data_IF_553800938086
#
_entry.id   IF_553800938086
#
_cell.length_a   1.000
_cell.length_b   1.000
_cell.length_c   1.000
_cell.angle_alpha   90.00
_cell.angle_beta   90.00
_cell.angle_gamma   90.00
#
_symmetry.space_group_name_H-M   'P 1'
#
loop_
_entity.id
_entity.type
_entity.pdbx_description
1 polymer ?
#
# COMPACT_ATOMS: atom_id res chain seq x y z
N UNK A 1 -7.37 -23.52 -12.45
CA UNK A 1 -6.36 -22.76 -12.44
C UNK A 1 -5.48 -22.71 -13.97
N UNK A 2 -5.05 -23.57 -14.59
CA UNK A 2 -4.20 -23.42 -16.24
C UNK A 2 -5.93 -23.10 -17.27
N UNK A 3 -7.05 -24.22 -17.13
CA UNK A 3 -8.29 -24.01 -17.93
C UNK A 3 -8.89 -23.11 -17.65
N UNK A 4 -8.78 -22.26 -16.08
CA UNK A 4 -9.91 -21.30 -16.16
C UNK A 4 -8.82 -19.72 -16.75
N UNK A 5 -7.25 -19.57 -16.49
CA UNK A 5 -6.33 -18.89 -17.39
C UNK A 5 -7.05 -19.06 -18.46
N UNK A 6 -6.94 -19.58 -19.22
CA UNK A 6 -7.48 -20.25 -20.92
C UNK A 6 -8.96 -19.25 -21.36
N UNK A 7 -9.46 -19.54 -20.11
CA UNK A 7 -10.87 -18.98 -20.48
C UNK A 7 -10.61 -17.62 -20.05
N UNK A 8 -9.79 -16.96 -19.12
CA UNK A 8 -9.77 -15.94 -19.01
C UNK A 8 -9.38 -15.05 -20.63
N UNK A 9 -8.25 -15.54 -21.29
CA UNK A 9 -7.71 -15.34 -22.01
C UNK A 9 -8.61 -14.48 -23.21
N UNK A 10 -9.66 -15.77 -23.78
CA UNK A 10 -10.73 -14.96 -24.51
C UNK A 10 -12.05 -14.30 -24.32
N UNK A 11 -11.89 -14.11 -22.65
CA UNK A 11 -12.85 -12.95 -22.01
C UNK A 11 -12.54 -11.87 -22.06
N UNK A 12 -13.23 -10.89 -22.85
CA UNK A 12 -13.01 -9.29 -22.83
C UNK A 12 -14.25 -8.14 -21.83
N UNK A 13 -14.60 -9.35 -21.05
CA UNK A 13 -15.39 -8.65 -20.12
C UNK A 13 -14.85 -8.03 -18.76
N UNK A 14 -13.43 -8.80 -18.81
CA UNK A 14 -12.84 -7.81 -17.54
C UNK A 14 -11.59 -7.06 -17.53
N UNK A 15 -11.88 -6.07 -17.19
CA UNK A 15 -10.76 -4.89 -17.09
C UNK A 15 -9.29 -5.56 -15.91
N UNK A 16 -9.69 -6.84 -15.94
CA UNK A 16 -8.10 -7.03 -15.45
C UNK A 16 -7.74 -8.52 -15.80
N UNK A 17 -7.51 -8.44 -17.38
CA UNK A 17 -7.09 -8.94 -18.49
C UNK A 17 -6.25 -8.25 -19.40
N UNK A 18 -4.74 -8.56 -19.62
CA UNK A 18 -3.97 -7.56 -20.33
C UNK A 18 -3.16 -8.63 -21.45
N UNK A 19 -3.16 -8.16 -22.17
CA UNK A 19 -2.85 -8.92 -23.58
C UNK A 19 -1.06 -8.36 -24.24
N UNK A 20 -0.20 -8.93 -24.38
CA UNK A 20 1.09 -8.26 -24.82
C UNK A 20 2.10 -9.40 -25.61
N UNK A 21 2.68 -8.74 -26.91
CA UNK A 21 2.92 -10.16 -27.33
C UNK A 21 4.43 -10.45 -26.78
N UNK A 22 5.31 -11.13 -27.25
CA UNK A 22 6.62 -11.32 -27.03
C UNK A 22 7.44 -10.39 -26.99
N UNK A 23 7.87 -8.98 -27.75
CA UNK A 23 8.54 -8.66 -27.74
C UNK A 23 8.14 -7.10 -26.76
N UNK A 24 7.18 -7.40 -25.62
CA UNK A 24 6.81 -6.46 -24.59
C UNK A 24 8.21 -6.14 -23.49
N UNK A 25 8.50 -4.85 -23.73
CA UNK A 25 9.58 -4.27 -23.43
C UNK A 25 9.24 -4.01 -21.33
N UNK A 26 10.84 -4.13 -21.04
CA UNK A 26 10.77 -3.92 -19.58
C UNK A 26 9.60 -3.20 -18.60
N UNK A 27 9.37 -1.62 -19.80
CA UNK A 27 8.67 -0.57 -18.99
C UNK A 27 7.37 -0.79 -19.42
N UNK A 28 6.74 -1.38 -20.35
CA UNK A 28 5.62 -1.77 -20.79
C UNK A 28 4.68 -2.57 -19.55
N UNK A 29 5.92 -3.56 -19.21
CA UNK A 29 5.29 -4.81 -18.42
C UNK A 29 5.01 -4.21 -16.90
N UNK A 30 6.75 -3.42 -16.33
CA UNK A 30 6.40 -2.91 -15.03
C UNK A 30 5.20 -2.11 -14.41
N UNK A 31 4.83 -1.34 -15.90
CA UNK A 31 2.97 -0.36 -16.21
C UNK A 31 2.21 -1.37 -15.47
N UNK A 32 1.99 -2.61 -16.47
CA UNK A 32 0.80 -3.25 -16.26
C UNK A 32 0.98 -3.94 -14.59
N UNK A 33 2.37 -4.65 -14.60
CA UNK A 33 2.09 -5.38 -13.42
C UNK A 33 1.55 -4.15 -12.07
N UNK A 34 2.09 -3.20 -11.86
CA UNK A 34 2.09 -1.68 -10.88
C UNK A 34 0.48 -1.50 -11.21
N UNK A 35 -0.17 -1.19 -12.49
CA UNK A 35 -1.45 -0.75 -12.45
C UNK A 35 -2.59 -1.81 -11.85
N UNK A 36 -1.74 -3.56 -12.14
CA UNK A 36 -2.96 -4.57 -11.48
C UNK A 36 -2.65 -4.52 -9.74
N UNK A 37 -1.41 -4.39 -9.34
CA UNK A 37 -1.03 -4.78 -8.13
C UNK A 37 -1.52 -3.29 -7.00
N UNK A 38 -2.06 -1.96 -7.74
CA UNK A 38 -2.59 -1.18 -7.22
C UNK A 38 -4.13 -1.21 -7.00
N UNK A 39 -4.67 -1.90 -8.74
CA UNK A 39 -6.00 -2.01 -8.58
C UNK A 39 -7.22 -3.06 -8.25
N UNK A 40 -6.19 -4.00 -8.22
CA UNK A 40 -7.06 -5.03 -7.90
C UNK A 40 -7.55 -5.88 -6.88
N UNK A 41 -9.08 -5.58 -6.40
CA UNK A 41 -9.52 -5.53 -5.17
C UNK A 41 -9.51 -7.40 -4.20
N UNK A 42 -9.55 -6.80 -3.19
CA UNK A 42 -9.34 -8.06 -2.38
C UNK A 42 -10.51 -9.42 -2.83
N UNK A 43 -9.74 -10.51 -2.81
CA UNK A 43 -10.18 -12.07 -3.42
C UNK A 43 -10.34 -12.14 -4.83
N UNK A 44 -9.66 -11.15 -5.74
CA UNK A 44 -10.07 -10.94 -6.82
C UNK A 44 -8.11 -11.09 -7.46
N UNK A 45 -7.93 -11.20 -8.47
CA UNK A 45 -6.88 -11.60 -9.44
C UNK A 45 -6.48 -10.77 -10.87
N UNK A 46 -5.96 -10.32 -11.56
CA UNK A 46 -5.27 -9.87 -12.71
C UNK A 46 -4.37 -11.00 -13.45
N UNK A 47 -4.39 -10.59 -14.68
CA UNK A 47 -3.53 -11.59 -15.43
C UNK A 47 -3.29 -10.79 -16.72
N UNK A 48 -2.08 -10.68 -17.22
CA UNK A 48 -1.13 -10.13 -18.31
C UNK A 48 -0.47 -11.45 -18.86
N UNK A 49 -1.36 -11.61 -20.29
CA UNK A 49 -0.75 -13.07 -20.67
C UNK A 49 0.51 -12.40 -21.55
N UNK A 50 1.74 -12.65 -21.56
CA UNK A 50 2.75 -12.67 -22.77
C UNK A 50 2.75 -13.93 -23.83
N UNK A 51 3.04 -13.36 -24.75
CA UNK A 51 2.99 -13.98 -26.21
C UNK A 51 2.29 -14.07 -26.75
N UNK A 52 0.72 -13.50 -26.52
CA UNK A 52 -0.35 -13.23 -27.08
C UNK A 52 -0.54 -11.70 -27.69
N UNK A 53 -1.25 -11.76 -28.79
CA UNK A 53 -1.52 -10.36 -29.68
C UNK A 53 -2.56 -10.07 -28.78
N UNK A 54 -3.31 -8.62 -29.34
CA UNK A 54 -4.36 -7.75 -28.56
C UNK A 54 -5.40 -8.44 -28.82
N UNK A 55 -5.34 -9.31 -29.65
CA UNK A 55 -6.88 -10.02 -30.65
C UNK A 55 -6.93 -11.18 -29.62
N UNK A 56 -6.57 -11.38 -28.77
CA UNK A 56 -6.45 -12.45 -28.16
C UNK A 56 -5.69 -13.89 -28.53
N UNK A 57 -5.21 -13.87 -29.53
CA UNK A 57 -4.47 -15.19 -30.28
C UNK A 57 -2.86 -15.39 -29.94
N UNK A 58 -2.62 -16.16 -29.40
CA UNK A 58 -1.38 -17.05 -28.94
C UNK A 58 -0.34 -16.82 -30.23
N UNK A 59 0.74 -16.09 -29.87
CA UNK A 59 1.78 -15.80 -31.00
C UNK A 59 2.85 -16.65 -30.48
N UNK A 60 3.18 -16.80 -29.54
CA UNK A 60 4.19 -17.65 -28.95
C UNK A 60 5.49 -17.10 -28.33
N UNK A 61 5.97 -17.63 -27.25
CA UNK A 61 7.42 -17.31 -26.67
C UNK A 61 8.73 -18.13 -27.31
N UNK A 62 9.44 -17.35 -28.05
CA UNK A 62 10.43 -18.76 -27.58
C UNK A 62 10.94 -19.27 -26.85
N UNK A 63 11.34 -18.50 -25.78
CA UNK A 63 11.96 -18.88 -24.10
C UNK A 63 11.16 -18.78 -23.43
N UNK A 64 10.62 -19.60 -23.03
CA UNK A 64 9.18 -19.05 -21.83
C UNK A 64 9.97 -19.13 -20.58
N UNK A 65 11.37 -19.51 -20.10
CA UNK A 65 11.83 -19.69 -19.19
C UNK A 65 13.07 -18.52 -18.43
N UNK A 66 13.32 -18.09 -19.33
CA UNK A 66 14.09 -16.41 -19.73
C UNK A 66 13.31 -15.72 -19.63
N UNK A 67 12.31 -15.88 -20.12
CA UNK A 67 11.18 -14.75 -20.02
C UNK A 67 10.53 -14.91 -18.52
N UNK A 68 10.01 -15.80 -18.06
CA UNK A 68 10.09 -15.75 -16.73
C UNK A 68 10.81 -15.00 -15.81
N UNK A 69 11.98 -15.42 -16.08
CA UNK A 69 13.25 -14.76 -15.13
C UNK A 69 13.14 -13.16 -15.41
N UNK A 70 12.82 -12.76 -16.46
CA UNK A 70 12.78 -11.22 -16.53
C UNK A 70 11.84 -10.81 -15.79
N UNK A 71 10.19 -11.06 -15.86
CA UNK A 71 9.24 -10.89 -15.33
C UNK A 71 9.31 -10.88 -14.51
N UNK A 72 9.98 -11.99 -13.37
CA UNK A 72 10.25 -12.21 -12.15
C UNK A 72 11.15 -11.27 -11.66
N UNK A 73 12.47 -10.45 -12.04
CA UNK A 73 13.40 -9.82 -11.58
C UNK A 73 12.77 -8.62 -12.03
N UNK A 74 11.57 -7.81 -12.77
CA UNK A 74 10.79 -6.92 -12.27
C UNK A 74 10.07 -6.75 -11.69
N UNK A 75 8.77 -7.15 -10.99
CA UNK A 75 8.33 -7.39 -10.00
C UNK A 75 9.02 -7.62 -8.31
N UNK A 76 10.22 -8.18 -8.54
CA UNK A 76 10.62 -8.14 -7.22
C UNK A 76 11.76 -6.94 -7.21
N UNK A 77 12.49 -6.30 -8.33
CA UNK A 77 13.45 -5.51 -8.45
C UNK A 77 13.25 -4.27 -9.07
N UNK A 78 12.54 -4.29 -10.32
CA UNK A 78 12.32 -2.69 -10.48
C UNK A 78 10.54 -2.10 -9.98
N UNK A 79 9.87 -3.22 -9.42
CA UNK A 79 8.67 -2.70 -8.73
C UNK A 79 9.31 -2.53 -7.23
N UNK A 80 8.69 -1.46 -6.63
CA UNK A 80 8.60 -0.95 -5.21
C UNK A 80 7.45 -0.59 -4.40
N UNK A 81 6.84 -1.48 -3.37
CA UNK A 81 7.13 -2.63 -3.15
C UNK A 81 7.17 -3.74 -3.94
N UNK A 82 7.69 -4.35 -3.59
CA UNK A 82 8.15 -5.98 -4.89
C UNK A 82 6.25 -6.47 -4.63
N UNK A 83 6.24 -6.70 -5.94
CA UNK A 83 5.18 -7.38 -6.59
C UNK A 83 4.92 -9.15 -6.37
N UNK A 84 4.04 -9.54 -5.86
CA UNK A 84 3.81 -10.81 -5.82
C UNK A 84 2.85 -11.08 -6.88
N UNK A 85 3.63 -12.23 -7.81
CA UNK A 85 3.05 -12.70 -8.81
C UNK A 85 3.05 -14.67 -9.28
N UNK A 86 2.33 -14.54 -9.43
CA UNK A 86 2.17 -16.34 -10.17
C UNK A 86 2.48 -16.41 -11.29
N UNK A 87 2.96 -17.35 -12.16
CA UNK A 87 2.90 -17.40 -13.33
C UNK A 87 3.01 -19.13 -13.91
N UNK A 88 2.10 -19.31 -14.93
CA UNK A 88 1.52 -20.19 -15.74
C UNK A 88 1.85 -20.15 -17.25
N UNK A 89 3.23 -21.14 -17.35
CA UNK A 89 3.07 -21.43 -19.33
C UNK A 89 1.94 -22.56 -19.48
N UNK A 90 1.47 -21.95 -20.44
CA UNK A 90 0.26 -22.44 -21.18
C UNK A 90 0.30 -22.62 -22.56
N UNK A 91 -0.10 -23.54 -23.24
CA UNK A 91 0.21 -24.29 -24.66
C UNK A 91 -0.91 -23.95 -25.03
N UNK A 92 -1.13 -24.15 -26.67
CA UNK A 92 -2.40 -23.78 -27.65
C UNK A 92 -1.83 -23.52 -28.96
N UNK A 93 -2.17 -25.06 -29.69
CA UNK A 93 -1.77 -25.07 -31.38
C UNK A 93 -0.14 -24.84 -31.36
N UNK A 94 0.37 -25.92 -30.13
CA UNK A 94 1.63 -26.00 -30.64
C UNK A 94 2.73 -24.45 -30.09
N UNK A 95 1.64 -23.64 -29.48
CA UNK A 95 2.00 -22.07 -28.95
C UNK A 95 2.65 -21.87 -27.65
N UNK A 96 3.61 -21.51 -26.83
CA UNK A 96 4.17 -21.30 -25.69
C UNK A 96 3.27 -19.96 -25.82
N UNK A 97 3.02 -19.31 -24.24
CA UNK A 97 2.92 -18.40 -23.90
C UNK A 97 2.49 -18.55 -22.15
N UNK A 98 2.97 -16.88 -21.50
CA UNK A 98 2.75 -16.95 -20.46
C UNK A 98 1.50 -16.19 -19.95
N UNK A 99 0.52 -16.94 -18.66
CA UNK A 99 0.23 -15.96 -17.98
C UNK A 99 0.69 -15.51 -16.35
N UNK A 100 0.59 -14.15 -16.43
CA UNK A 100 1.18 -13.66 -15.09
C UNK A 100 -0.09 -13.25 -14.40
N UNK A 101 0.09 -13.86 -13.63
CA UNK A 101 -1.17 -13.39 -12.18
C UNK A 101 -0.81 -12.52 -11.59
N UNK A 102 -1.37 -11.44 -10.95
CA UNK A 102 -1.10 -10.54 -10.18
C UNK A 102 -2.37 -10.81 -9.18
N UNK A 103 -2.69 -11.23 -7.73
CA UNK A 103 -3.56 -10.77 -6.85
C UNK A 103 -3.35 -9.18 -6.15
N UNK A 104 -4.13 -9.63 -5.42
CA UNK A 104 -4.48 -8.20 -4.53
C UNK A 104 -3.31 -8.04 -3.53
N UNK A 105 -2.79 -6.85 -3.27
CA UNK A 105 -1.29 -6.09 -2.55
C UNK A 105 -1.97 -5.57 -1.47
N UNK A 106 -1.62 -6.29 -0.36
CA UNK A 106 -1.82 -5.46 0.81
C UNK A 106 -0.63 -4.05 0.67
N UNK A 107 -0.34 -4.40 -0.16
CA UNK A 107 1.22 -3.12 0.39
C UNK A 107 1.38 -2.05 -0.72
N UNK A 108 0.01 -2.02 -0.90
CA UNK A 108 -0.54 -0.62 -1.82
C UNK A 108 -0.08 0.93 -1.00
N UNK A 109 0.88 1.58 -2.22
CA UNK A 109 0.94 1.71 -3.01
C UNK A 109 2.00 1.13 -3.69
N UNK A 110 2.04 0.33 -4.53
CA UNK A 110 2.96 0.25 -5.79
C UNK A 110 3.51 1.29 -6.72
N UNK A 111 4.79 1.37 -7.49
CA UNK A 111 5.44 2.10 -7.88
C UNK A 111 6.41 1.62 -8.90
N UNK A 112 6.58 1.75 -10.42
CA UNK A 112 7.10 1.40 -11.67
C UNK A 112 8.68 2.21 -11.40
N UNK A 113 9.50 2.01 -10.29
CA UNK A 113 10.67 2.68 -10.49
C UNK A 113 11.19 3.60 -9.23
N UNK A 114 12.41 3.29 -8.78
CA UNK A 114 12.97 4.34 -8.13
C UNK A 114 12.49 5.43 -7.62
N UNK A 115 12.48 5.76 -6.39
CA UNK A 115 11.84 7.07 -6.07
C UNK A 115 13.69 7.48 -5.62
N UNK A 116 13.63 9.03 -5.60
CA UNK A 116 15.13 9.71 -5.37
C UNK A 116 14.92 10.53 -4.26
N UNK A 117 16.38 10.47 -3.58
CA UNK A 117 16.44 12.26 -2.43
C UNK A 117 18.25 12.36 -2.71
N UNK A 118 17.95 13.31 -2.06
CA UNK A 118 19.63 13.82 -2.19
C UNK A 118 20.33 14.15 -0.78
N UNK A 119 21.12 13.55 -0.34
CA UNK A 119 21.80 13.29 1.06
C UNK A 119 23.27 14.16 0.88
N UNK A 120 23.34 14.98 1.19
CA UNK A 120 24.19 15.84 1.38
C UNK A 120 24.26 16.56 -0.74
N UNK A 121 25.36 16.95 -1.26
CA UNK A 121 25.88 16.89 -2.80
C UNK A 121 25.33 15.82 -3.51
N UNK A 122 24.76 14.23 -3.22
CA UNK A 122 24.79 13.32 -3.87
C UNK A 122 23.31 13.07 -4.18
N UNK A 123 22.88 12.37 -5.17
CA UNK A 123 21.34 11.86 -5.59
C UNK A 123 21.25 10.33 -5.14
N UNK A 124 20.55 9.48 -4.71
CA UNK A 124 20.47 8.52 -4.11
C UNK A 124 19.43 7.62 -4.65
N UNK A 125 18.87 6.82 -5.19
CA UNK A 125 17.97 5.93 -4.65
C UNK A 125 17.58 5.65 -3.40
N UNK A 126 16.10 5.59 -3.31
CA UNK A 126 15.39 5.33 -1.68
C UNK A 126 15.40 4.11 -1.78
N UNK A 127 16.26 4.02 -0.44
CA UNK A 127 16.32 2.35 -0.19
C UNK A 127 14.40 2.52 0.71
N UNK A 128 14.40 0.96 0.83
CA UNK A 128 13.58 0.56 1.46
C UNK A 128 12.15 1.46 2.84
N UNK A 129 13.49 1.75 3.58
CA UNK A 129 12.89 2.31 5.04
C UNK A 129 12.62 3.57 4.32
N UNK A 130 13.65 4.26 3.40
CA UNK A 130 13.26 6.01 3.16
C UNK A 130 12.24 6.50 1.71
N UNK A 131 11.77 5.03 1.32
CA UNK A 131 10.54 5.06 0.75
C UNK A 131 9.46 4.85 1.93
N UNK A 132 9.28 3.90 2.35
CA UNK A 132 8.65 4.01 3.48
C UNK A 132 8.34 5.29 4.25
N UNK A 133 9.28 6.12 4.43
CA UNK A 133 9.69 7.21 5.34
C UNK A 133 8.96 8.32 4.06
N UNK A 134 9.13 8.41 2.93
CA UNK A 134 8.71 9.22 1.66
C UNK A 134 7.05 8.86 1.56
N UNK A 135 6.59 8.04 1.96
CA UNK A 135 5.22 7.65 1.72
C UNK A 135 4.40 8.21 2.92
N UNK A 136 5.28 7.90 4.03
CA UNK A 136 4.54 8.44 5.70
C UNK A 136 4.89 10.29 5.91
N UNK A 137 5.30 10.59 5.16
CA UNK A 137 5.99 11.98 5.31
C UNK A 137 4.50 12.84 4.15
N UNK A 138 3.84 11.83 3.28
CA UNK A 138 2.09 12.38 3.04
C UNK A 138 1.27 12.17 4.26
N UNK A 139 2.06 12.02 5.09
CA UNK A 139 0.88 11.46 6.44
C UNK A 139 1.26 11.98 7.48
N UNK A 140 2.04 13.28 7.68
CA UNK A 140 2.21 13.76 8.59
C UNK A 140 2.05 13.86 10.05
N UNK A 141 1.22 13.49 10.47
CA UNK A 141 0.49 12.92 11.78
C UNK A 141 0.10 11.96 11.96
N UNK A 142 0.17 11.21 11.26
CA UNK A 142 0.41 9.54 11.83
C UNK A 142 1.97 9.19 12.20
N UNK A 143 2.81 9.85 11.74
CA UNK A 143 3.97 9.22 11.27
C UNK A 143 4.71 9.84 12.83
N UNK A 144 4.16 11.54 12.63
CA UNK A 144 4.46 12.22 13.68
C UNK A 144 4.14 11.33 15.06
N UNK A 145 2.73 11.25 15.28
CA UNK A 145 2.07 10.11 16.82
C UNK A 145 3.43 9.01 16.52
N UNK A 146 3.45 8.41 15.72
CA UNK A 146 4.36 7.00 15.64
C UNK A 146 5.57 7.37 16.21
N UNK A 147 6.11 7.94 16.08
CA UNK A 147 7.43 8.73 17.02
C UNK A 147 7.49 8.59 18.75
N UNK A 148 6.18 8.82 19.15
CA UNK A 148 5.79 8.24 20.26
C UNK A 148 4.79 7.11 21.12
N UNK A 149 5.37 6.41 19.89
CA UNK A 149 4.99 4.53 20.25
C UNK A 149 5.32 3.73 21.51
N UNK A 150 4.22 3.46 22.50
CA UNK A 150 5.02 3.04 23.42
C UNK A 150 4.84 4.10 24.82
N UNK A 151 5.19 5.54 24.29
CA UNK A 151 5.90 6.67 25.01
C UNK A 151 4.23 7.35 26.07
N UNK A 152 4.75 7.82 26.76
CA UNK A 152 3.61 9.03 27.46
C UNK A 152 3.32 10.37 26.86
N UNK A 153 1.84 11.01 26.52
CA UNK A 153 1.72 11.90 26.31
C UNK A 153 0.33 12.60 26.97
N UNK A 154 0.28 13.91 26.57
CA UNK A 154 -0.72 14.66 27.51
C UNK A 154 -1.94 14.82 25.98
N UNK A 155 -3.01 13.92 26.33
CA UNK A 155 -3.98 13.93 25.24
C UNK A 155 -5.51 15.12 25.96
N UNK A 156 -5.33 16.55 25.04
CA UNK A 156 -7.05 17.21 25.60
C UNK A 156 -7.94 16.78 24.57
N UNK A 157 -9.12 16.67 25.26
CA UNK A 157 -10.42 16.23 24.50
C UNK A 157 -11.22 17.42 24.37
N UNK A 158 -11.97 18.05 23.68
CA UNK A 158 -12.62 18.66 23.60
C UNK A 158 -14.45 18.83 22.91
N UNK A 159 -15.24 19.53 23.52
CA UNK A 159 -16.51 19.27 23.27
C UNK A 159 -16.64 17.61 22.72
N UNK A 160 -16.24 16.31 23.93
CA UNK A 160 -16.75 14.98 23.69
C UNK A 160 -15.64 14.27 25.03
N UNK A 161 -16.30 13.55 25.11
CA UNK A 161 -15.03 12.38 26.20
C UNK A 161 -14.33 11.32 24.73
N UNK A 162 -13.14 11.22 25.48
CA UNK A 162 -12.08 10.23 25.34
C UNK A 162 -12.81 8.81 24.68
N UNK A 163 -12.51 8.47 23.77
CA UNK A 163 -12.78 7.29 22.93
C UNK A 163 -14.59 7.14 22.63
N UNK A 164 -15.36 8.23 22.99
CA UNK A 164 -16.96 8.46 22.87
C UNK A 164 -17.04 9.32 21.67
N UNK A 165 -18.42 9.08 20.64
CA UNK A 165 -18.98 9.66 19.44
C UNK A 165 -20.01 10.72 19.98
N UNK A 166 -20.21 10.75 21.01
CA UNK A 166 -21.30 11.50 21.57
C UNK A 166 -20.49 13.47 21.94
N UNK A 167 -21.05 13.81 21.13
CA UNK A 167 -20.98 15.43 21.16
C UNK A 167 -21.60 16.35 22.74
N UNK A 168 -21.12 16.74 23.69
CA UNK A 168 -21.31 17.33 24.84
C UNK A 168 -21.22 18.81 24.74
N UNK A 169 -22.55 19.56 24.27
CA UNK A 169 -22.89 20.80 24.29
C UNK A 169 -22.15 21.95 24.96
N UNK A 170 -21.66 22.98 24.52
CA UNK A 170 -20.81 23.87 25.58
C UNK A 170 -19.71 23.64 25.45
N UNK A 171 -19.03 24.08 26.18
CA UNK A 171 -16.81 24.43 26.14
C UNK A 171 -16.56 23.16 27.42
N UNK A 172 -16.85 21.80 27.13
CA UNK A 172 -16.55 20.70 27.55
C UNK A 172 -15.11 20.67 27.42
N UNK A 173 -14.61 20.59 28.22
CA UNK A 173 -12.72 19.90 28.08
C UNK A 173 -12.22 19.36 28.83
N UNK A 174 -11.60 18.33 28.91
CA UNK A 174 -10.83 17.03 29.82
C UNK A 174 -9.50 16.63 29.16
N UNK A 175 -8.39 16.39 30.33
CA UNK A 175 -7.45 16.20 30.18
C UNK A 175 -7.09 14.99 30.51
N UNK A 176 -6.35 14.26 30.11
CA UNK A 176 -6.04 12.75 30.23
C UNK A 176 -4.50 12.40 29.81
N UNK A 177 -3.92 11.50 30.52
CA UNK A 177 -2.11 11.10 30.33
C UNK A 177 -1.84 9.64 30.03
N UNK A 178 -2.02 9.41 28.49
CA UNK A 178 -2.36 8.46 27.82
C UNK A 178 -0.82 8.06 27.38
N UNK A 179 -0.70 6.26 26.89
CA UNK A 179 -0.22 5.72 26.35
C UNK A 179 -0.22 5.75 24.85
N UNK A 180 0.45 5.73 23.31
CA UNK A 180 -0.06 5.85 22.53
C UNK A 180 0.59 3.81 22.17
N UNK A 181 -0.64 2.91 21.46
CA UNK A 181 -0.46 1.85 21.21
C UNK A 181 -0.37 1.62 19.99
N UNK A 182 -0.72 2.33 18.97
CA UNK A 182 -1.12 2.54 17.63
C UNK A 182 -1.66 3.54 16.74
N UNK A 183 -1.07 3.71 15.39
CA UNK A 183 -1.78 4.93 14.67
C UNK A 183 -1.99 4.32 13.33
N UNK A 184 -2.55 4.44 12.75
CA UNK A 184 -2.82 4.18 11.00
C UNK A 184 -3.20 5.81 10.37
N UNK A 185 -3.80 5.31 9.00
CA UNK A 185 -4.31 6.47 8.52
C UNK A 185 -5.33 6.42 8.64
N UNK A 186 -6.30 5.92 9.67
CA UNK A 186 -7.81 5.97 10.18
C UNK A 186 -8.12 5.96 11.64
N UNK A 187 -7.25 5.54 12.42
CA UNK A 187 -7.45 5.80 14.08
C UNK A 187 -5.65 5.89 14.38
N UNK A 188 -6.30 6.06 15.59
CA UNK A 188 -5.30 5.90 16.81
C UNK A 188 -5.72 5.32 18.26
N UNK A 189 -4.85 4.79 18.71
CA UNK A 189 -5.20 3.52 19.91
C UNK A 189 -4.44 4.26 20.94
N UNK A 190 -5.30 4.27 22.05
CA UNK A 190 -4.50 5.07 23.22
C UNK A 190 -4.50 3.71 24.55
N UNK A 191 -4.07 4.30 25.21
CA UNK A 191 -4.22 3.45 26.91
C UNK A 191 -4.06 4.70 27.41
N UNK A 192 -5.67 4.86 28.55
CA UNK A 192 -5.74 6.33 29.28
C UNK A 192 -5.15 5.62 30.41
N UNK A 193 -3.71 6.24 31.39
CA UNK A 193 -3.54 5.68 32.12
C UNK A 193 -4.29 5.71 33.75
N UNK A 194 -4.69 6.35 34.08
CA UNK A 194 -5.90 7.11 34.97
C UNK A 194 -6.46 5.54 35.20
N UNK A 195 -6.91 5.19 34.29
CA UNK A 195 -8.45 4.54 34.26
C UNK A 195 -7.54 2.56 33.84
N UNK A 196 -6.64 2.78 33.14
CA UNK A 196 -5.98 1.27 32.18
C UNK A 196 -6.77 1.38 30.93
N UNK A 197 -7.92 2.20 30.93
CA UNK A 197 -8.84 1.54 29.34
C UNK A 197 -8.26 1.57 28.94
N UNK A 198 -8.55 0.79 27.02
CA UNK A 198 -7.90 1.42 25.87
C UNK A 198 -9.03 2.13 24.99
N UNK A 199 -8.60 2.76 24.30
CA UNK A 199 -9.51 3.97 23.77
C UNK A 199 -9.05 4.14 22.05
N UNK A 200 -9.97 4.10 21.14
CA UNK A 200 -9.52 4.55 20.16
C UNK A 200 -10.01 5.92 19.58
N UNK A 201 -9.38 6.75 18.78
CA UNK A 201 -9.96 8.14 18.34
C UNK A 201 -10.07 8.02 16.25
N UNK A 202 -10.67 8.52 15.66
CA UNK A 202 -10.23 8.78 14.32
C UNK A 202 -8.92 9.64 14.15
N UNK A 203 -8.13 9.44 13.38
CA UNK A 203 -7.29 10.45 13.28
C UNK A 203 -7.13 11.79 12.38
N UNK A 204 -8.58 11.84 11.89
CA UNK A 204 -8.98 13.15 11.37
C UNK A 204 -9.30 14.51 12.40
N UNK A 205 -9.70 13.88 13.72
CA UNK A 205 -10.10 14.52 14.76
C UNK A 205 -8.67 14.99 15.77
N UNK A 206 -8.06 14.32 15.46
CA UNK A 206 -6.26 14.30 16.32
C UNK A 206 -5.68 15.46 15.51
N UNK A 207 -5.15 16.62 16.46
CA UNK A 207 -4.42 17.03 15.97
C UNK A 207 -2.95 17.24 16.93
N UNK A 208 -1.85 16.86 16.45
CA UNK A 208 -0.71 17.23 17.50
C UNK A 208 -0.01 18.85 17.51
N UNK A 209 0.62 18.55 18.87
CA UNK A 209 0.39 19.79 19.54
C UNK A 209 1.71 19.51 20.81
N UNK A 210 1.98 20.63 21.53
CA UNK A 210 2.96 20.46 22.61
C UNK A 210 2.60 20.63 23.88
N UNK A 211 2.32 20.03 25.07
CA UNK A 211 2.64 20.85 26.09
C UNK A 211 3.75 21.03 26.85
N UNK A 212 3.95 22.21 27.16
CA UNK A 212 4.74 23.36 27.75
C UNK A 212 5.19 22.96 29.02
N UNK A 213 4.39 22.42 29.87
CA UNK A 213 4.31 22.19 31.54
C UNK A 213 5.20 21.12 31.62
N UNK A 214 4.89 19.94 30.69
CA UNK A 214 5.26 18.84 31.08
C UNK A 214 6.76 18.71 29.68
N UNK A 215 6.97 18.86 29.03
CA UNK A 215 7.97 19.12 27.83
C UNK A 215 7.76 17.93 27.11
N UNK A 216 6.16 17.22 26.67
CA UNK A 216 6.14 16.62 26.09
C UNK A 216 5.12 16.66 24.96
N UNK A 217 4.82 15.57 24.04
CA UNK A 217 4.22 15.65 22.38
C UNK A 217 2.45 15.59 23.38
N UNK A 218 2.02 16.85 22.94
CA UNK A 218 0.46 16.66 23.09
C UNK A 218 -0.75 16.63 22.28
N UNK A 219 -1.85 15.46 22.28
CA UNK A 219 -2.97 15.30 21.30
C UNK A 219 -3.73 16.25 21.18
N UNK A 220 -4.68 16.87 20.90
CA UNK A 220 -5.70 17.53 20.82
C UNK A 220 -6.97 16.77 19.78
N UNK A 221 -8.02 16.15 20.83
CA UNK A 221 -8.76 15.34 20.04
C UNK A 221 -9.74 16.36 20.44
N UNK A 222 -10.63 16.75 18.86
CA UNK A 222 -12.28 17.23 18.74
C UNK A 222 -13.26 16.72 17.79
N UNK A 223 -14.00 16.83 18.08
CA UNK A 223 -14.84 16.00 16.91
C UNK A 223 -14.68 17.13 15.56
N UNK A 224 -14.92 16.57 14.56
CA UNK A 224 -14.87 17.86 13.32
C UNK A 224 -16.61 18.24 13.02
#
# INVERSE_FOLDING_TARGET
MKQELLKRLYDDEDGFVERKPENCNERELRKELVAFANSVPEGLYGVIFLGVSDDGKPIGIKNPDEKQKKIRSVAEKVCYPPIKIQMHVLEEDNLKFIAVVVEHSSSKPHFSGPAFVRVGSECVNATDDLYENLINSRNDKCREILKYEGSLLTVIVQGKKLGDTKIIPGNYRAKHECRVNSCNQHIIRLTDIATGTRLSEPLENVNVSYDEEKYRVMLVVRQV
#
